data_IF_507094752283
#
_entry.id   IF_507094752283
#
_cell.length_a   1.000
_cell.length_b   1.000
_cell.length_c   1.000
_cell.angle_alpha   90.00
_cell.angle_beta   90.00
_cell.angle_gamma   90.00
#
_symmetry.space_group_name_H-M   'P 1'
#
loop_
_entity.id
_entity.type
_entity.pdbx_description
1 polymer ?
#
# COMPACT_ATOMS: atom_id res chain seq x y z
N UNK A 1 -8.80 -11.06 -13.84
CA UNK A 1 -8.59 -11.38 -12.04
C UNK A 1 -7.19 -12.02 -12.27
N UNK A 2 -6.48 -12.21 -10.95
CA UNK A 2 -5.24 -13.44 -11.14
C UNK A 2 -5.95 -14.63 -10.31
N UNK A 3 -4.13 -15.68 -10.75
CA UNK A 3 -4.54 -16.80 -10.13
C UNK A 3 -3.71 -17.06 -8.92
N UNK A 4 -2.54 -16.04 -9.08
CA UNK A 4 -1.96 -15.58 -7.35
C UNK A 4 -2.22 -14.54 -7.59
N UNK A 5 -1.78 -14.11 -5.95
CA UNK A 5 -2.45 -12.65 -5.52
C UNK A 5 -0.90 -12.82 -4.70
N UNK A 6 -0.14 -11.43 -4.70
CA UNK A 6 1.63 -10.92 -3.61
C UNK A 6 0.95 -9.86 -3.58
N UNK A 7 0.97 -10.09 -2.24
CA UNK A 7 1.14 -8.11 -1.02
C UNK A 7 2.62 -8.11 -1.47
N UNK A 8 2.95 -7.05 -2.47
CA UNK A 8 3.87 -6.36 -3.00
C UNK A 8 4.41 -4.85 -1.90
N UNK A 9 5.53 -5.52 -1.51
CA UNK A 9 5.75 -4.42 -0.94
C UNK A 9 5.43 -4.22 0.95
N UNK A 10 5.82 -3.22 1.71
CA UNK A 10 5.33 -2.89 2.99
C UNK A 10 3.86 -2.18 3.08
N UNK A 11 3.87 -1.59 2.22
CA UNK A 11 2.53 -0.77 2.07
C UNK A 11 1.21 -1.81 1.96
N UNK A 12 1.55 -2.71 1.03
CA UNK A 12 0.64 -4.17 0.61
C UNK A 12 0.75 -4.88 2.17
N UNK A 13 1.77 -5.58 2.48
CA UNK A 13 2.06 -5.95 3.73
C UNK A 13 1.74 -5.71 5.00
N UNK A 14 1.74 -4.35 5.23
CA UNK A 14 1.21 -3.90 6.86
C UNK A 14 0.59 -2.44 6.82
N UNK A 15 0.55 -1.88 5.64
CA UNK A 15 0.04 -0.83 5.39
C UNK A 15 0.98 0.38 5.68
N UNK A 16 2.31 0.07 6.24
CA UNK A 16 3.52 0.92 6.51
C UNK A 16 3.19 2.58 6.59
N UNK A 17 4.03 3.59 6.05
CA UNK A 17 3.99 4.88 6.20
C UNK A 17 2.61 5.65 6.17
N UNK A 18 1.51 5.05 4.88
CA UNK A 18 0.30 5.74 4.73
C UNK A 18 -0.35 5.55 6.02
N UNK A 19 -0.14 4.49 6.40
CA UNK A 19 -1.21 3.81 8.01
C UNK A 19 -1.06 4.98 9.15
N UNK A 20 0.29 5.44 9.11
CA UNK A 20 0.57 6.81 10.46
C UNK A 20 -0.58 7.85 10.28
N UNK A 21 -1.54 7.48 9.60
CA UNK A 21 -2.65 8.51 9.44
C UNK A 21 -3.75 7.80 10.24
N UNK A 22 -3.91 6.88 10.34
CA UNK A 22 -4.92 6.01 11.44
C UNK A 22 -5.09 6.57 12.14
N UNK A 23 -4.95 7.27 13.04
CA UNK A 23 -4.68 7.27 14.61
C UNK A 23 -5.62 9.22 14.49
N UNK A 24 -5.74 9.76 12.85
CA UNK A 24 -5.95 11.30 13.05
C UNK A 24 -7.70 10.76 12.35
N UNK A 25 -8.85 11.57 12.45
CA UNK A 25 -9.87 12.17 11.60
C UNK A 25 -9.72 11.90 9.96
N UNK A 26 -10.21 11.57 9.18
CA UNK A 26 -9.73 11.82 7.80
C UNK A 26 -10.39 12.68 7.73
N UNK A 27 -11.47 13.56 7.99
CA UNK A 27 -12.30 15.10 7.85
C UNK A 27 -11.10 16.18 8.18
N UNK A 28 -10.31 15.86 9.32
CA UNK A 28 -9.47 16.84 10.14
C UNK A 28 -8.04 16.97 8.91
N UNK A 29 -7.73 16.01 9.03
CA UNK A 29 -6.29 15.75 7.46
C UNK A 29 -6.69 16.15 6.32
N UNK A 30 -7.42 16.34 5.82
CA UNK A 30 -8.56 16.60 4.67
C UNK A 30 -8.43 18.48 4.88
N UNK A 31 -9.33 18.72 5.60
CA UNK A 31 -9.20 20.01 6.28
C UNK A 31 -7.77 20.76 6.63
N UNK A 32 -7.11 20.25 6.86
CA UNK A 32 -5.02 20.56 7.21
C UNK A 32 -4.79 21.23 5.58
N UNK A 33 -5.21 20.02 4.86
CA UNK A 33 -4.36 19.91 3.69
C UNK A 33 -4.78 20.85 2.62
N UNK A 34 -6.31 20.72 2.38
CA UNK A 34 -6.94 21.41 1.35
C UNK A 34 -7.60 22.93 1.64
N UNK A 35 -8.04 23.08 3.36
CA UNK A 35 -9.11 24.11 3.49
C UNK A 35 -8.01 25.43 4.18
N UNK A 36 -7.36 24.38 5.38
CA UNK A 36 -6.47 25.62 6.88
C UNK A 36 -5.07 25.81 6.49
N UNK A 37 -4.83 24.95 6.11
CA UNK A 37 -3.09 24.80 5.58
C UNK A 37 -2.53 25.54 4.44
N UNK A 38 -1.27 25.29 4.37
CA UNK A 38 -0.54 25.75 2.97
C UNK A 38 -0.65 25.70 2.02
N UNK A 39 -1.09 24.19 1.83
CA UNK A 39 -1.99 23.43 1.12
C UNK A 39 -3.05 23.64 -0.03
N UNK A 40 -3.71 24.78 0.30
CA UNK A 40 -5.04 25.42 0.42
C UNK A 40 -5.78 25.41 -0.37
N UNK A 41 -6.39 24.91 -1.54
CA UNK A 41 -6.87 24.67 -2.56
C UNK A 41 -6.80 26.19 -3.70
N UNK A 42 -6.61 26.29 -5.05
CA UNK A 42 -6.82 27.63 -5.26
C UNK A 42 -8.11 28.05 -5.92
N UNK A 43 -9.20 27.14 -5.94
CA UNK A 43 -10.59 26.69 -7.06
C UNK A 43 -11.28 25.96 -5.71
N UNK A 44 -12.60 26.25 -5.62
CA UNK A 44 -13.56 25.88 -4.29
C UNK A 44 -13.72 24.34 -4.76
N UNK A 45 -13.92 23.50 -4.15
CA UNK A 45 -14.58 21.50 -3.54
C UNK A 45 -14.99 21.14 -4.80
N UNK A 46 -15.41 22.08 -5.79
CA UNK A 46 -16.57 21.05 -6.51
C UNK A 46 -16.11 20.88 -7.54
N UNK A 47 -14.66 21.78 -8.49
CA UNK A 47 -14.25 21.09 -9.17
C UNK A 47 -13.86 19.64 -9.40
N UNK A 48 -13.68 18.69 -8.44
CA UNK A 48 -13.30 17.74 -8.42
C UNK A 48 -14.46 16.34 -8.09
N UNK A 49 -15.26 16.82 -7.47
CA UNK A 49 -16.71 15.83 -7.00
C UNK A 49 -16.59 15.35 -7.92
N UNK A 50 -16.64 13.95 -7.67
CA UNK A 50 -17.34 12.91 -8.16
C UNK A 50 -15.96 12.27 -9.14
N UNK A 51 -14.73 12.47 -9.13
CA UNK A 51 -13.99 12.01 -10.27
C UNK A 51 -12.98 11.07 -9.03
N UNK A 52 -12.67 12.02 -7.97
CA UNK A 52 -11.72 11.96 -6.82
C UNK A 52 -12.56 11.12 -5.98
N UNK A 53 -11.67 9.61 -5.68
CA UNK A 53 -13.03 8.27 -4.71
C UNK A 53 -12.42 9.41 -3.41
N UNK A 54 -13.87 8.74 -2.58
CA UNK A 54 -13.49 9.07 -1.22
C UNK A 54 -12.88 8.49 -0.41
N UNK A 55 -12.00 8.50 0.42
CA UNK A 55 -10.45 7.70 1.22
C UNK A 55 -11.71 7.21 2.28
N UNK A 56 -10.81 5.92 2.46
CA UNK A 56 -11.37 4.94 3.43
C UNK A 56 -11.09 5.80 4.87
N UNK A 57 -11.92 5.69 5.72
CA UNK A 57 -11.45 6.12 7.05
C UNK A 57 -10.40 5.91 7.81
N UNK A 58 -9.19 4.61 7.24
CA UNK A 58 -8.52 3.90 7.27
C UNK A 58 -7.56 3.27 6.29
N UNK A 59 -6.54 3.37 6.72
CA UNK A 59 -5.48 2.52 5.46
C UNK A 59 -5.51 0.77 6.28
N UNK A 60 -5.52 0.15 5.17
CA UNK A 60 -5.51 -1.22 5.42
C UNK A 60 -5.07 -2.17 5.24
N UNK A 61 -4.10 -3.05 5.32
CA UNK A 61 -3.39 -3.60 4.61
C UNK A 61 -3.81 -4.93 3.68
N UNK A 62 -3.01 -5.40 2.21
CA UNK A 62 -3.72 -5.71 1.37
C UNK A 62 -5.00 -7.06 1.78
N UNK A 63 -4.37 -8.02 2.63
CA UNK A 63 -5.25 -8.59 2.84
C UNK A 63 -5.94 -9.41 4.30
N UNK A 64 -6.35 -7.86 4.46
CA UNK A 64 -7.39 -7.80 5.02
C UNK A 64 -8.97 -7.58 4.23
N UNK A 65 -8.54 -7.16 2.95
CA UNK A 65 -9.42 -6.76 1.88
C UNK A 65 -9.84 -7.93 1.02
N UNK A 66 -8.89 -8.29 0.88
CA UNK A 66 -8.74 -9.87 -0.17
C UNK A 66 -7.50 -10.69 -0.11
N UNK A 67 -8.00 -12.60 -0.01
CA UNK A 67 -6.96 -13.32 -0.15
C UNK A 67 -5.82 -12.96 -0.62
N UNK A 68 -4.64 -13.50 -0.02
CA UNK A 68 -3.01 -13.39 -0.46
C UNK A 68 -2.21 -14.43 -0.71
N UNK A 69 -1.85 -14.75 -1.20
CA UNK A 69 -1.20 -16.07 -1.49
C UNK A 69 0.71 -15.94 -1.23
N UNK A 70 1.13 -14.72 -1.27
CA UNK A 70 2.00 -14.41 -1.05
C UNK A 70 2.66 -12.71 -0.28
N UNK A 71 3.85 -12.92 0.35
CA UNK A 71 3.75 -11.76 1.24
C UNK A 71 5.29 -11.06 0.94
N UNK A 72 5.75 -10.15 0.05
CA UNK A 72 6.84 -9.61 -0.23
C UNK A 72 7.58 -8.40 0.59
N UNK A 73 7.97 -8.50 1.42
CA UNK A 73 8.13 -7.30 2.12
C UNK A 73 9.33 -6.29 1.68
N UNK A 74 9.09 -5.23 1.81
CA UNK A 74 10.33 -4.38 1.68
C UNK A 74 9.50 -3.05 1.06
N UNK A 75 10.31 -2.00 1.25
CA UNK A 75 9.48 -0.50 1.19
C UNK A 75 10.53 0.36 0.59
N UNK A 76 11.06 0.08 -0.99
CA UNK A 76 10.61 -1.08 -1.71
C UNK A 76 11.53 -2.45 -2.02
N UNK A 77 10.78 -3.54 -2.13
CA UNK A 77 11.29 -5.05 -1.88
C UNK A 77 12.35 -4.46 -2.48
N UNK A 78 13.74 -5.92 -2.48
CA UNK A 78 15.07 -5.25 -2.80
C UNK A 78 14.64 -6.01 -4.27
N UNK A 79 15.77 -5.41 -5.48
CA UNK A 79 15.52 -6.25 -6.78
C UNK A 79 15.70 -7.51 -6.85
N UNK A 80 16.73 -7.97 -5.73
CA UNK A 80 17.02 -9.77 -5.46
C UNK A 80 15.87 -10.52 -5.70
N UNK A 81 15.44 -9.93 -4.09
CA UNK A 81 14.21 -10.61 -3.65
C UNK A 81 13.26 -10.66 -4.32
N UNK A 82 12.38 -9.41 -5.42
CA UNK A 82 11.74 -9.67 -6.71
C UNK A 82 12.21 -10.61 -7.45
N UNK A 83 13.32 -10.53 -8.40
CA UNK A 83 13.65 -11.57 -8.90
C UNK A 83 13.33 -13.21 -8.55
N UNK A 84 13.87 -13.50 -7.35
CA UNK A 84 13.89 -14.88 -6.69
C UNK A 84 12.39 -15.14 -6.35
N UNK A 85 11.40 -14.05 -6.50
CA UNK A 85 10.41 -14.67 -6.39
C UNK A 85 9.06 -14.67 -7.40
N UNK A 86 9.78 -14.06 -8.47
CA UNK A 86 9.01 -14.17 -9.81
C UNK A 86 9.40 -15.62 -10.48
N UNK A 87 11.04 -15.74 -10.31
CA UNK A 87 12.05 -16.99 -10.99
C UNK A 87 11.19 -18.18 -10.48
N UNK A 88 10.58 -18.28 -8.77
CA UNK A 88 10.01 -19.03 -8.48
C UNK A 88 8.97 -19.54 -8.88
N UNK A 89 7.82 -18.81 -9.74
CA UNK A 89 6.65 -18.77 -9.58
C UNK A 89 6.62 -19.02 -10.95
N UNK A 90 7.46 -18.77 -11.77
CA UNK A 90 7.21 -19.24 -13.07
C UNK A 90 8.21 -20.71 -13.40
N UNK A 91 8.82 -21.20 -12.50
CA UNK A 91 9.00 -22.72 -12.62
C UNK A 91 8.34 -23.57 -11.58
N UNK A 92 6.78 -23.16 -10.89
CA UNK A 92 6.09 -23.64 -10.62
C UNK A 92 6.78 -23.95 -9.17
N UNK A 93 7.78 -23.47 -8.42
CA UNK A 93 8.09 -23.69 -7.33
C UNK A 93 7.86 -23.03 -6.12
N UNK A 94 7.66 -23.08 -4.86
CA UNK A 94 7.38 -22.72 -3.92
C UNK A 94 8.43 -21.34 -3.92
N UNK A 95 7.54 -19.86 -3.39
CA UNK A 95 8.61 -18.95 -3.33
C UNK A 95 9.19 -18.95 -1.33
N UNK A 96 10.48 -19.10 -1.93
CA UNK A 96 11.61 -19.44 -0.72
C UNK A 96 12.29 -18.58 -0.24
N UNK A 97 11.75 -17.65 0.13
CA UNK A 97 13.03 -16.52 0.43
C UNK A 97 14.15 -16.86 1.54
N UNK A 98 15.38 -16.84 1.62
CA UNK A 98 16.28 -16.92 2.88
C UNK A 98 15.94 -15.75 3.96
N UNK A 99 16.58 -16.24 5.46
CA UNK A 99 16.24 -15.51 6.10
C UNK A 99 16.63 -13.81 5.65
N UNK A 100 17.86 -13.50 5.26
CA UNK A 100 18.57 -12.23 4.96
C UNK A 100 18.17 -11.59 3.71
N UNK A 101 16.69 -12.13 3.02
CA UNK A 101 15.82 -11.80 2.05
C UNK A 101 14.43 -11.21 2.69
N UNK A 102 14.20 -11.48 4.43
CA UNK A 102 13.27 -10.94 5.26
C UNK A 102 13.15 -10.17 5.38
N UNK A 103 13.39 -8.88 5.26
CA UNK A 103 13.58 -7.61 5.96
C UNK A 103 12.61 -6.71 5.84
N UNK A 104 12.60 -6.03 6.42
CA UNK A 104 11.17 -4.86 6.14
C UNK A 104 12.19 -3.66 6.64
N UNK A 105 11.91 -2.33 6.12
CA UNK A 105 12.72 -1.38 5.57
C UNK A 105 11.91 -0.86 4.50
#
# INVERSE_FOLDING_TARGET
KSKIVIAFGDCAVTGNVPSLRNRLNIDDVLAEVYSEGPGKSPSGKDEYTGTVPVLLPKVVPLHQVIPVDIFLPGCPPDPERIWAAITALLQGEPVALPPEMRTFG
#
